data_IF_257193119528
#
_entry.id   IF_257193119528
#
_cell.length_a   1.000
_cell.length_b   1.000
_cell.length_c   1.000
_cell.angle_alpha   90.00
_cell.angle_beta   90.00
_cell.angle_gamma   90.00
#
_symmetry.space_group_name_H-M   'P 1'
#
loop_
_entity.id
_entity.type
_entity.pdbx_description
1 polymer ?
#
# COMPACT_ATOMS: atom_id res chain seq x y z
N UNK A 1 -13.05 -12.84 10.82
CA UNK A 1 -12.48 -12.59 11.96
C UNK A 1 -11.69 -11.33 11.74
N UNK A 2 -10.55 -10.79 10.62
CA UNK A 2 -9.71 -9.80 10.03
C UNK A 2 -10.77 -8.42 9.95
N UNK A 3 -12.14 -8.38 9.99
CA UNK A 3 -13.04 -7.21 9.85
C UNK A 3 -13.07 -6.28 10.71
N UNK A 4 -12.88 -5.15 10.43
CA UNK A 4 -12.29 -4.13 11.09
C UNK A 4 -10.83 -4.40 11.85
N UNK A 5 -10.26 -5.17 11.41
CA UNK A 5 -8.65 -5.19 12.19
C UNK A 5 -7.36 -5.65 10.41
N UNK A 6 -6.43 -6.08 11.07
CA UNK A 6 -5.36 -6.29 10.31
C UNK A 6 -5.36 -7.76 9.79
N UNK A 7 -5.46 -8.04 8.27
CA UNK A 7 -4.50 -9.20 8.03
C UNK A 7 -3.68 -9.49 7.45
N UNK A 8 -2.67 -9.91 8.07
CA UNK A 8 -1.17 -10.13 7.91
C UNK A 8 -0.81 -11.32 7.28
N UNK A 9 -0.32 -11.13 6.14
CA UNK A 9 0.23 -12.23 5.24
C UNK A 9 1.71 -12.47 5.11
N UNK A 10 2.65 -13.02 6.03
CA UNK A 10 4.41 -13.20 5.62
C UNK A 10 4.23 -14.44 4.52
N UNK A 11 5.45 -13.62 3.56
CA UNK A 11 5.87 -14.97 2.80
C UNK A 11 4.79 -15.38 2.06
N UNK A 12 4.12 -13.58 1.55
CA UNK A 12 3.11 -13.68 0.42
C UNK A 12 3.58 -14.51 -0.86
N UNK A 13 4.38 -14.51 -1.82
CA UNK A 13 4.54 -15.61 -2.60
C UNK A 13 4.17 -17.06 -2.30
N UNK A 14 4.23 -17.41 -1.02
CA UNK A 14 4.19 -18.78 -1.31
C UNK A 14 2.60 -19.04 -0.89
N UNK A 15 2.01 -18.29 -0.69
CA UNK A 15 0.38 -18.97 -0.59
C UNK A 15 -0.18 -19.28 -2.24
N UNK A 16 -0.71 -20.05 -2.40
CA UNK A 16 -1.35 -20.01 -3.72
C UNK A 16 -2.02 -19.03 -4.50
N UNK A 17 -1.49 -19.20 -5.78
CA UNK A 17 -2.36 -18.04 -6.23
C UNK A 17 -4.04 -17.90 -6.44
N UNK A 18 -4.45 -18.50 -6.44
CA UNK A 18 -5.70 -18.67 -6.35
C UNK A 18 -6.19 -18.15 -4.93
N UNK A 19 -5.88 -18.43 -4.14
CA UNK A 19 -5.83 -17.88 -2.35
C UNK A 19 -5.83 -16.34 -2.31
N UNK A 20 -4.72 -15.81 -3.22
CA UNK A 20 -3.89 -14.46 -3.16
C UNK A 20 -5.71 -13.86 -4.12
N UNK A 21 -5.61 -14.42 -5.65
CA UNK A 21 -6.83 -13.72 -6.55
C UNK A 21 -8.07 -13.31 -5.60
N UNK A 22 -8.55 -14.29 -4.67
CA UNK A 22 -9.66 -14.45 -3.92
C UNK A 22 -9.66 -12.99 -2.86
N UNK A 23 -8.65 -13.06 -2.84
CA UNK A 23 -8.77 -11.44 -2.01
C UNK A 23 -8.98 -10.42 -2.41
N UNK A 24 -8.79 -10.11 -3.74
CA UNK A 24 -9.21 -9.22 -4.69
C UNK A 24 -10.64 -8.36 -4.13
N UNK A 25 -11.82 -9.71 -4.43
CA UNK A 25 -12.77 -8.45 -3.99
C UNK A 25 -13.03 -8.41 -2.86
N UNK A 26 -12.37 -8.97 -1.43
CA UNK A 26 -12.97 -8.40 -0.08
C UNK A 26 -12.00 -6.98 -0.06
N UNK A 27 -10.62 -6.66 -1.26
CA UNK A 27 -10.29 -5.41 -0.72
C UNK A 27 -10.82 -4.47 -1.58
N UNK A 28 -11.77 -4.55 -2.46
CA UNK A 28 -12.35 -3.72 -3.11
C UNK A 28 -13.61 -3.29 -2.51
N UNK A 29 -14.52 -4.18 -2.38
CA UNK A 29 -15.76 -4.63 -1.78
C UNK A 29 -16.24 -4.05 -0.34
N UNK A 30 -14.77 -4.35 0.28
CA UNK A 30 -15.25 -4.50 2.03
C UNK A 30 -15.64 -5.44 2.64
N UNK A 31 -16.35 -7.19 1.12
CA UNK A 31 -17.89 -7.66 1.79
C UNK A 31 -16.77 -8.78 0.89
N UNK A 32 -17.75 -9.96 1.71
CA UNK A 32 -17.30 -11.65 0.96
C UNK A 32 -18.57 -12.20 0.46
N UNK A 33 -19.26 -12.29 -0.40
CA UNK A 33 -20.26 -12.99 -0.52
C UNK A 33 -19.92 -14.64 -1.06
N UNK A 34 -20.35 -15.23 -0.30
CA UNK A 34 -20.17 -16.94 -0.10
C UNK A 34 -22.23 -17.12 -0.76
N UNK A 35 -21.67 -18.14 -1.72
CA UNK A 35 -22.93 -18.95 -3.07
C UNK A 35 -22.85 -19.89 -2.26
N UNK A 36 -23.98 -20.72 -2.14
CA UNK A 36 -24.32 -22.05 -1.84
C UNK A 36 -25.93 -22.30 -2.57
N UNK A 37 -25.68 -23.33 -3.40
CA UNK A 37 -27.11 -24.10 -3.26
C UNK A 37 -28.50 -23.34 -2.64
N UNK A 38 -27.80 -23.63 -1.38
CA UNK A 38 -29.69 -22.95 -0.65
C UNK A 38 -29.42 -21.33 -0.17
N UNK A 39 -28.66 -20.98 -1.10
CA UNK A 39 -28.69 -19.31 -1.05
C UNK A 39 -27.32 -18.51 -0.93
N UNK A 40 -27.36 -17.42 -1.16
CA UNK A 40 -25.78 -16.29 -1.11
C UNK A 40 -25.82 -15.81 0.39
N UNK A 41 -24.85 -15.93 0.68
CA UNK A 41 -24.60 -14.94 2.22
C UNK A 41 -23.60 -13.99 1.74
N UNK A 42 -24.07 -12.64 2.49
CA UNK A 42 -22.70 -11.79 2.30
C UNK A 42 -22.41 -10.96 4.04
N UNK A 43 -20.79 -11.27 4.04
CA UNK A 43 -20.10 -10.98 5.22
C UNK A 43 -19.24 -9.72 5.49
N UNK A 44 -19.10 -9.06 6.21
CA UNK A 44 -18.29 -8.09 6.10
C UNK A 44 -16.92 -8.01 6.22
N UNK A 45 -16.27 -7.49 4.90
CA UNK A 45 -14.69 -7.79 5.20
C UNK A 45 -13.82 -6.87 4.88
N UNK A 46 -14.12 -5.47 6.06
CA UNK A 46 -12.72 -4.35 5.56
C UNK A 46 -11.80 -4.51 6.38
N UNK A 47 -10.71 -4.63 6.28
CA UNK A 47 -9.57 -4.99 7.00
C UNK A 47 -8.31 -4.44 6.19
N UNK A 48 -7.40 -4.17 7.23
CA UNK A 48 -6.26 -3.51 6.65
C UNK A 48 -5.05 -4.93 5.90
N UNK A 49 -4.86 -4.87 4.88
CA UNK A 49 -3.99 -5.90 4.43
C UNK A 49 -2.22 -5.73 4.68
N UNK A 50 -1.87 -6.42 5.01
CA UNK A 50 -0.19 -5.97 5.63
C UNK A 50 0.14 -6.93 4.96
N UNK A 51 1.33 -7.23 3.90
CA UNK A 51 2.32 -8.27 3.20
C UNK A 51 3.40 -8.42 3.70
N UNK A 52 4.41 -9.56 3.84
CA UNK A 52 5.76 -9.47 3.59
C UNK A 52 6.19 -10.45 2.55
N UNK A 53 7.09 -10.20 2.46
CA UNK A 53 8.09 -11.06 1.11
C UNK A 53 9.86 -10.94 1.02
N UNK A 54 10.02 -12.00 0.71
CA UNK A 54 11.62 -11.62 0.60
C UNK A 54 12.16 -11.45 -0.97
N UNK A 55 12.58 -10.62 -1.34
CA UNK A 55 13.26 -10.51 -2.92
C UNK A 55 12.85 -11.22 -4.05
N UNK A 56 13.66 -12.70 -3.29
CA UNK A 56 13.51 -13.59 -4.38
C UNK A 56 13.73 -15.02 -3.28
N UNK A 57 13.54 -16.35 -3.73
CA UNK A 57 13.26 -17.61 -2.74
C UNK A 57 14.35 -17.53 -1.99
N UNK A 58 15.65 -17.30 -2.35
CA UNK A 58 16.92 -17.54 -1.25
C UNK A 58 16.78 -16.11 -0.54
N UNK A 59 16.07 -15.11 -0.24
CA UNK A 59 15.95 -14.13 0.39
C UNK A 59 17.31 -13.01 -0.18
N UNK A 60 18.18 -13.33 -0.39
CA UNK A 60 19.24 -12.14 -1.08
C UNK A 60 19.12 -11.32 -2.35
N UNK A 61 18.22 -11.59 -3.16
CA UNK A 61 18.12 -10.59 -4.39
C UNK A 61 18.52 -9.46 -4.46
N UNK A 62 19.41 -8.84 -4.69
CA UNK A 62 19.73 -7.24 -4.46
C UNK A 62 20.53 -6.93 -3.40
N UNK A 63 20.97 -7.84 -2.45
CA UNK A 63 21.90 -8.03 -1.10
C UNK A 63 23.41 -7.68 -1.73
N UNK A 64 24.40 -6.86 -1.19
CA UNK A 64 25.59 -6.35 -1.75
C UNK A 64 26.34 -7.46 -1.73
N UNK A 65 26.30 -8.72 -0.60
CA UNK A 65 27.34 -9.52 -0.20
C UNK A 65 27.38 -10.52 -1.00
N UNK A 66 26.33 -10.24 -2.61
CA UNK A 66 26.53 -11.37 -3.73
C UNK A 66 26.00 -12.89 -2.87
N UNK A 67 25.33 -12.94 -1.71
CA UNK A 67 25.29 -14.46 -1.36
C UNK A 67 23.90 -15.39 -2.39
N UNK A 68 23.31 -14.20 -2.97
CA UNK A 68 22.20 -14.39 -4.14
C UNK A 68 22.61 -15.39 -5.28
N UNK A 69 21.97 -16.58 -4.93
CA UNK A 69 22.54 -17.55 -5.95
C UNK A 69 21.15 -17.85 -7.45
N UNK A 70 20.26 -17.38 -7.28
CA UNK A 70 18.76 -17.22 -8.13
C UNK A 70 19.11 -16.92 -9.35
N UNK A 71 19.25 -17.33 -10.34
CA UNK A 71 18.64 -16.99 -11.60
C UNK A 71 17.90 -15.83 -11.77
N UNK A 72 18.11 -14.69 -12.67
CA UNK A 72 17.26 -13.57 -13.23
C UNK A 72 15.55 -14.39 -13.51
N UNK A 73 15.28 -15.24 -14.31
CA UNK A 73 14.40 -16.03 -14.53
C UNK A 73 13.65 -17.03 -13.22
N UNK A 74 14.44 -17.32 -11.83
CA UNK A 74 13.88 -17.99 -10.68
C UNK A 74 13.24 -16.33 -9.84
N UNK A 75 13.86 -15.58 -10.08
CA UNK A 75 13.63 -14.23 -9.01
C UNK A 75 12.19 -13.77 -10.03
N UNK A 76 12.23 -13.76 -11.03
CA UNK A 76 11.02 -13.63 -11.78
C UNK A 76 9.58 -14.22 -11.52
N UNK A 77 9.94 -15.59 -11.86
CA UNK A 77 9.16 -16.53 -11.11
C UNK A 77 8.58 -16.71 -9.90
N UNK A 78 9.37 -16.09 -9.45
CA UNK A 78 9.10 -16.41 -7.70
C UNK A 78 8.27 -14.71 -7.40
N UNK A 79 8.62 -13.63 -8.16
CA UNK A 79 7.58 -12.45 -7.75
C UNK A 79 6.24 -12.39 -8.50
N UNK A 80 6.17 -13.08 -9.55
CA UNK A 80 5.15 -13.21 -11.13
C UNK A 80 4.10 -14.47 -10.10
N UNK A 81 4.06 -15.01 -8.72
CA UNK A 81 3.66 -15.73 -8.33
C UNK A 81 2.49 -14.71 -7.58
N UNK A 82 2.22 -13.34 -7.40
CA UNK A 82 1.28 -12.31 -6.73
C UNK A 82 1.20 -11.64 -8.15
N UNK A 83 0.33 -12.09 -8.48
CA UNK A 83 -0.53 -11.15 -10.03
C UNK A 83 -0.32 -9.66 -10.18
N UNK A 84 -0.19 -8.77 -10.77
CA UNK A 84 -0.20 -7.63 -11.26
C UNK A 84 -1.81 -7.24 -10.80
N UNK A 85 -2.90 -7.44 -11.19
CA UNK A 85 -4.19 -7.20 -10.88
C UNK A 85 -4.10 -7.59 -8.67
N UNK A 86 -3.75 -7.87 -8.37
CA UNK A 86 -3.46 -8.17 -7.00
C UNK A 86 -2.51 -7.05 -6.50
N UNK A 87 -0.81 -6.53 -6.93
CA UNK A 87 -0.20 -5.63 -6.64
C UNK A 87 -1.03 -4.39 -6.62
N UNK A 88 -1.88 -4.34 -7.84
CA UNK A 88 -2.95 -3.05 -7.82
C UNK A 88 -3.34 -2.98 -6.88
N UNK A 89 -3.96 -3.77 -5.60
CA UNK A 89 -4.65 -3.42 -4.78
C UNK A 89 -4.11 -3.04 -3.71
N UNK A 90 -2.46 -3.04 -3.48
CA UNK A 90 -1.44 -2.93 -2.72
C UNK A 90 -1.05 -0.92 -2.94
N UNK A 91 -1.70 -0.68 -1.58
CA UNK A 91 -1.41 1.05 -1.92
C UNK A 91 -0.16 1.14 -1.96
N UNK A 92 0.66 0.96 -0.66
CA UNK A 92 2.17 1.33 -0.75
C UNK A 92 3.09 -0.09 -0.46
N UNK A 93 3.99 0.04 -1.28
CA UNK A 93 5.46 -1.60 -1.21
C UNK A 93 6.52 -0.14 -0.60
N UNK A 94 7.21 -0.73 0.40
CA UNK A 94 8.61 -0.57 0.72
C UNK A 94 9.38 -1.74 0.46
N UNK A 95 10.42 -1.04 -0.23
CA UNK A 95 11.45 -2.21 0.57
C UNK A 95 12.78 -1.58 1.60
N UNK A 96 12.69 -2.78 2.59
CA UNK A 96 13.57 -2.50 3.51
C UNK A 96 14.79 -3.25 3.66
N UNK A 97 15.84 -2.90 3.64
CA UNK A 97 17.29 -2.92 3.14
C UNK A 97 17.69 -4.09 4.32
N UNK A 98 19.10 -4.62 3.71
CA UNK A 98 19.36 -5.75 5.23
C UNK A 98 20.24 -4.55 6.52
N UNK A 99 20.17 -4.91 7.37
CA UNK A 99 20.30 -4.08 8.45
C UNK A 99 21.96 -4.85 8.71
N UNK A 100 23.03 -3.79 8.77
CA UNK A 100 23.91 -3.88 9.02
C UNK A 100 24.35 -4.04 10.47
N UNK A 101 25.35 -5.08 10.86
CA UNK A 101 26.02 -5.70 11.81
C UNK A 101 26.05 -3.97 13.03
N UNK A 102 26.83 -3.40 12.61
CA UNK A 102 26.93 -2.13 13.38
C UNK A 102 25.32 -1.17 13.91
N UNK A 103 24.83 -0.96 12.92
CA UNK A 103 23.51 -0.55 13.07
C UNK A 103 22.53 -1.63 14.34
N UNK A 104 23.08 -2.64 14.20
CA UNK A 104 22.32 -3.62 15.33
C UNK A 104 23.01 -3.68 16.69
N UNK A 105 24.15 -2.91 16.79
CA UNK A 105 24.98 -2.33 18.28
C UNK A 105 24.94 -1.20 18.51
N UNK A 106 24.20 -0.21 17.92
CA UNK A 106 24.11 0.92 17.98
C UNK A 106 22.26 1.40 18.17
N UNK A 107 22.18 1.15 19.76
CA UNK A 107 20.66 1.70 20.31
C UNK A 107 20.44 3.18 19.83
N UNK A 108 20.56 3.67 18.41
CA UNK A 108 19.64 4.70 18.51
C UNK A 108 18.42 4.85 18.64
N UNK A 109 17.93 5.60 19.68
CA UNK A 109 16.47 5.92 20.14
C UNK A 109 15.94 5.93 18.55
N UNK A 110 14.95 4.86 18.72
CA UNK A 110 13.65 4.51 17.89
C UNK A 110 13.06 5.34 17.97
N UNK A 111 12.08 6.22 17.15
CA UNK A 111 11.16 6.64 17.49
C UNK A 111 9.95 5.57 18.68
N UNK A 112 9.27 6.31 19.71
CA UNK A 112 8.46 5.35 20.13
C UNK A 112 7.15 5.27 19.26
N UNK A 113 6.23 3.81 19.67
CA UNK A 113 4.85 3.23 19.01
C UNK A 113 3.96 4.58 20.11
N UNK A 114 4.38 5.16 21.07
CA UNK A 114 3.36 6.24 21.81
C UNK A 114 3.47 7.49 20.79
N UNK A 115 4.52 8.28 20.42
CA UNK A 115 4.84 9.12 19.29
C UNK A 115 4.28 8.70 18.05
N UNK A 116 4.15 7.54 17.30
CA UNK A 116 3.58 7.22 16.34
C UNK A 116 1.92 6.95 16.30
N UNK A 117 2.24 6.72 17.10
CA UNK A 117 0.62 6.49 17.60
C UNK A 117 -0.32 8.07 17.76
N UNK A 118 0.30 8.76 18.42
CA UNK A 118 -0.10 9.79 18.33
C UNK A 118 -0.18 10.74 16.99
N UNK A 119 0.77 10.71 16.54
CA UNK A 119 0.29 11.31 15.18
C UNK A 119 -0.20 10.44 14.26
N UNK A 120 -0.48 9.15 13.89
CA UNK A 120 -1.59 8.72 13.34
C UNK A 120 -3.18 9.08 13.58
N UNK A 121 -3.15 9.21 15.21
CA UNK A 121 -4.76 9.61 15.52
C UNK A 121 -4.93 11.29 15.51
N UNK A 122 -4.31 12.41 15.17
CA UNK A 122 -4.28 13.08 14.52
C UNK A 122 -4.69 13.42 13.33
N UNK A 123 -4.29 12.31 12.38
CA UNK A 123 -4.67 12.35 11.43
C UNK A 123 -5.96 11.85 10.91
N UNK A 124 -5.96 10.99 12.32
CA UNK A 124 -7.37 10.28 11.87
C UNK A 124 -8.49 11.12 12.74
N UNK A 125 -8.56 11.81 13.32
CA UNK A 125 -9.25 13.58 13.63
C UNK A 125 -9.22 13.82 12.48
N UNK A 126 -8.73 14.45 11.66
CA UNK A 126 -8.82 15.28 10.82
C UNK A 126 -9.51 14.30 9.49
N UNK A 127 -9.53 13.16 9.18
CA UNK A 127 -10.13 12.45 8.55
C UNK A 127 -11.23 12.54 8.96
N UNK A 128 -11.86 12.27 9.94
CA UNK A 128 -13.47 12.01 10.53
C UNK A 128 -13.94 13.21 10.97
N UNK A 129 -13.50 14.73 11.15
CA UNK A 129 -14.09 15.87 11.13
C UNK A 129 -14.29 15.76 9.36
N UNK A 130 -13.72 15.64 8.42
CA UNK A 130 -13.93 15.67 6.87
C UNK A 130 -14.97 14.90 6.61
N UNK A 131 -15.07 13.78 6.86
CA UNK A 131 -16.09 12.96 6.45
C UNK A 131 -17.42 12.64 7.52
N UNK A 132 -17.22 13.88 8.63
CA UNK A 132 -18.45 14.09 9.66
C UNK A 132 -18.95 12.87 10.36
N UNK A 133 -17.55 12.49 11.17
CA UNK A 133 -17.85 11.83 12.45
C UNK A 133 -18.25 10.34 11.78
N UNK A 134 -18.13 10.29 10.37
CA UNK A 134 -18.61 8.19 10.00
C UNK A 134 -17.26 7.93 10.19
N UNK A 135 -16.44 8.12 10.73
CA UNK A 135 -15.23 7.08 11.09
C UNK A 135 -14.54 6.28 9.56
N UNK A 136 -15.44 7.35 7.97
CA UNK A 136 -14.91 7.25 6.74
C UNK A 136 -12.86 7.31 7.64
N UNK A 137 -12.39 6.96 6.21
CA UNK A 137 -10.70 7.50 5.87
C UNK A 137 -10.67 7.68 4.50
N UNK A 138 -9.20 8.45 4.00
CA UNK A 138 -9.18 8.55 3.22
C UNK A 138 -8.90 7.25 1.70
N UNK A 139 -8.81 6.22 2.20
CA UNK A 139 -8.61 5.11 1.60
C UNK A 139 -10.11 4.22 1.11
N UNK A 140 -11.19 4.98 1.66
CA UNK A 140 -12.68 4.88 1.15
C UNK A 140 -13.15 6.46 0.63
N UNK A 141 -12.41 7.02 0.20
CA UNK A 141 -13.16 8.17 -1.02
C UNK A 141 -13.20 7.64 -2.42
N UNK A 142 -14.39 8.32 -2.61
CA UNK A 142 -15.33 7.88 -3.66
C UNK A 142 -14.81 8.93 -4.74
N UNK A 143 -15.08 8.79 -6.18
CA UNK A 143 -14.82 10.05 -7.11
C UNK A 143 -15.72 11.30 -6.47
N UNK A 144 -16.77 11.84 -6.03
CA UNK A 144 -17.04 13.00 -5.42
C UNK A 144 -16.04 13.65 -4.33
N UNK A 145 -15.63 12.80 -3.25
CA UNK A 145 -15.06 13.16 -2.47
C UNK A 145 -13.52 13.73 -2.46
N UNK A 146 -12.85 12.57 -3.69
CA UNK A 146 -11.66 12.65 -4.15
C UNK A 146 -11.18 14.38 -5.33
N UNK A 147 -12.70 14.82 -5.55
CA UNK A 147 -12.59 16.06 -6.56
C UNK A 147 -12.47 16.68 -5.49
N UNK A 148 -13.39 16.61 -4.41
CA UNK A 148 -13.48 17.90 -3.12
C UNK A 148 -12.14 17.89 -2.29
N UNK A 149 -11.56 16.73 -1.90
CA UNK A 149 -10.35 16.40 -1.10
C UNK A 149 -8.57 16.51 -1.38
N UNK A 150 -9.09 16.07 -2.71
CA UNK A 150 -7.47 15.79 -3.70
C UNK A 150 -7.34 16.90 -4.41
N UNK A 151 -8.10 18.11 -4.61
CA UNK A 151 -7.57 19.41 -5.53
C UNK A 151 -6.02 19.21 -5.32
N UNK A 152 -5.68 19.85 -6.84
CA UNK A 152 -4.04 19.72 -7.22
C UNK A 152 -3.47 21.00 -7.49
N UNK A 153 -2.80 21.20 -6.83
CA UNK A 153 -1.95 22.95 -7.64
C UNK A 153 -1.68 22.62 -9.36
N UNK A 154 -1.06 23.55 -9.83
CA UNK A 154 -0.87 22.99 -11.31
C UNK A 154 0.83 22.04 -11.10
N UNK A 155 1.62 22.78 -9.66
CA UNK A 155 2.85 21.99 -9.93
C UNK A 155 3.04 20.57 -9.44
N UNK A 156 1.53 20.42 -8.58
CA UNK A 156 1.59 19.06 -7.86
C UNK A 156 0.84 17.70 -9.24
N UNK A 157 0.15 18.24 -10.44
CA UNK A 157 -0.71 17.98 -11.69
C UNK A 157 0.27 17.74 -12.35
N UNK A 158 1.16 18.40 -12.69
CA UNK A 158 2.46 18.17 -13.44
C UNK A 158 3.46 17.42 -12.96
N UNK A 159 3.60 17.13 -11.57
CA UNK A 159 4.07 15.87 -11.19
C UNK A 159 3.66 14.89 -11.44
N UNK A 160 2.84 14.67 -11.28
CA UNK A 160 1.47 13.79 -11.61
C UNK A 160 1.80 13.01 -12.63
N UNK A 161 1.27 14.00 -13.77
CA UNK A 161 1.59 13.67 -14.93
C UNK A 161 2.79 13.18 -15.72
N UNK A 162 4.00 13.60 -15.00
CA UNK A 162 5.00 13.09 -15.79
C UNK A 162 5.74 11.98 -15.28
N UNK A 163 5.10 11.35 -13.48
CA UNK A 163 4.99 10.19 -12.69
C UNK A 163 4.20 9.62 -14.26
N UNK A 164 2.85 9.71 -14.27
CA UNK A 164 1.84 8.77 -14.95
C UNK A 164 2.64 8.14 -15.96
N UNK A 165 3.03 9.21 -16.82
CA UNK A 165 3.76 8.80 -18.15
C UNK A 165 4.76 7.95 -18.23
N UNK A 166 5.61 8.37 -17.36
CA UNK A 166 7.08 7.72 -17.17
C UNK A 166 7.50 6.21 -16.41
N UNK A 167 5.93 6.07 -15.69
CA UNK A 167 5.71 4.74 -15.15
C UNK A 167 4.38 3.60 -15.87
N UNK A 168 3.88 4.73 -16.46
CA UNK A 168 2.79 3.67 -17.03
C UNK A 168 1.55 3.64 -16.33
N UNK A 169 1.22 4.51 -15.21
CA UNK A 169 0.03 4.02 -14.42
C UNK A 169 -1.00 4.50 -14.98
N UNK A 170 -1.82 3.29 -14.19
CA UNK A 170 -3.40 3.38 -14.46
C UNK A 170 -4.19 4.15 -13.95
N UNK A 171 -5.47 4.30 -14.62
CA UNK A 171 -6.75 5.53 -13.92
C UNK A 171 -6.32 5.09 -12.61
N UNK A 172 -6.45 3.48 -12.31
CA UNK A 172 -6.74 2.99 -10.79
C UNK A 172 -5.17 3.99 -9.58
N UNK A 173 -4.25 3.16 -10.45
CA UNK A 173 -3.10 4.09 -9.59
C UNK A 173 -3.25 5.18 -9.46
N UNK A 174 -3.52 6.21 -10.50
CA UNK A 174 -3.60 7.46 -10.13
C UNK A 174 -4.81 7.51 -8.81
N UNK A 175 -5.81 7.14 -8.99
CA UNK A 175 -6.68 7.59 -7.49
C UNK A 175 -5.98 6.85 -6.28
N UNK A 176 -5.01 6.22 -6.26
CA UNK A 176 -4.71 5.65 -4.86
C UNK A 176 -3.58 6.47 -4.74
N UNK A 177 -2.87 6.71 -5.67
CA UNK A 177 -1.36 7.80 -5.36
C UNK A 177 -2.20 9.27 -4.28
N UNK A 178 -3.42 9.14 -5.29
CA UNK A 178 -4.10 11.05 -4.52
C UNK A 178 -4.67 10.49 -3.22
N UNK A 179 -5.03 9.19 -2.63
CA UNK A 179 -5.38 9.00 -1.42
C UNK A 179 -4.10 8.88 -0.73
N UNK A 180 -3.30 8.49 -0.94
CA UNK A 180 -1.81 8.38 -0.33
C UNK A 180 -1.37 9.61 0.04
N UNK A 181 -1.20 10.63 -1.11
CA UNK A 181 -0.62 11.82 -0.97
C UNK A 181 -1.92 12.72 0.25
N UNK A 182 -2.87 12.46 0.22
CA UNK A 182 -3.95 13.37 1.02
C UNK A 182 -3.27 12.62 2.66
N UNK A 183 -2.90 11.45 2.76
CA UNK A 183 -3.03 10.89 3.93
C UNK A 183 -2.01 11.64 4.31
N UNK A 184 -0.70 11.71 3.64
CA UNK A 184 0.63 11.90 3.88
C UNK A 184 0.61 13.11 4.80
N UNK A 185 -0.76 14.27 3.52
CA UNK A 185 -1.00 15.74 4.03
C UNK A 185 -1.46 16.02 5.14
N UNK A 186 -2.60 14.89 5.76
CA UNK A 186 -2.99 14.96 6.85
C UNK A 186 -2.20 14.47 8.03
N UNK A 187 -1.53 13.51 8.08
CA UNK A 187 0.10 12.93 8.71
C UNK A 187 0.88 14.46 9.26
N UNK A 188 1.32 15.61 8.11
CA UNK A 188 1.90 16.98 8.08
C UNK A 188 1.03 18.27 8.40
N UNK A 189 -0.09 17.58 8.83
CA UNK A 189 -0.85 19.02 9.36
C UNK A 189 -1.18 20.09 8.27
N UNK A 190 -0.80 19.29 6.85
CA UNK A 190 -1.57 20.42 6.01
C UNK A 190 -2.94 20.01 5.17
N UNK A 191 -3.15 21.41 4.84
CA UNK A 191 -4.84 21.27 4.58
C UNK A 191 -4.96 20.84 2.94
N UNK A 192 -3.78 21.35 2.29
CA UNK A 192 -3.93 20.85 0.40
C UNK A 192 -2.72 19.96 0.42
N UNK A 193 -2.71 19.36 -0.41
CA UNK A 193 -1.50 18.39 -0.74
C UNK A 193 -0.84 19.43 -1.70
N UNK A 194 1.05 19.15 -1.32
CA UNK A 194 1.84 19.47 -2.07
C UNK A 194 2.47 18.61 -2.43
N UNK A 195 3.72 18.97 -4.00
CA UNK A 195 4.50 18.64 -4.01
C UNK A 195 5.33 17.19 -3.45
N UNK A 196 5.69 17.86 -2.41
CA UNK A 196 6.28 16.84 -1.33
C UNK A 196 5.32 15.21 -1.01
N UNK A 197 4.57 15.48 -0.67
CA UNK A 197 3.34 14.59 -0.38
C UNK A 197 2.64 13.97 -1.73
N UNK A 198 2.85 14.24 -2.96
CA UNK A 198 2.84 13.53 -4.17
C UNK A 198 3.93 12.78 -4.55
N UNK A 199 5.22 13.75 -4.16
CA UNK A 199 6.59 12.97 -4.74
C UNK A 199 6.53 11.06 -3.48
N UNK A 200 6.56 11.64 -2.24
CA UNK A 200 6.48 10.74 -1.23
C UNK A 200 5.38 9.45 -1.76
N UNK A 201 4.13 9.96 -2.14
CA UNK A 201 3.02 8.32 -2.67
C UNK A 201 3.34 8.13 -4.13
N UNK A 202 3.67 8.46 -4.59
CA UNK A 202 4.99 8.41 -6.11
C UNK A 202 5.88 7.12 -5.59
N UNK A 203 6.58 7.48 -4.39
CA UNK A 203 7.95 6.77 -4.07
C UNK A 203 7.07 4.96 -3.27
N UNK A 204 6.53 4.96 -3.15
CA UNK A 204 5.37 3.54 -2.52
C UNK A 204 5.03 3.23 -3.76
N UNK A 205 4.68 3.86 -4.93
CA UNK A 205 4.34 2.63 -5.99
C UNK A 205 5.48 2.54 -6.88
N UNK A 206 6.46 3.14 -6.90
CA UNK A 206 7.90 3.47 -7.55
C UNK A 206 8.50 1.83 -7.86
N UNK A 207 8.19 1.10 -6.50
CA UNK A 207 8.82 -0.39 -6.35
C UNK A 207 8.40 -1.24 -7.22
N UNK A 208 9.65 -1.55 -8.22
CA UNK A 208 8.85 -2.51 -8.87
C UNK A 208 9.03 -3.91 -8.95
N UNK A 209 8.31 -4.70 -7.91
CA UNK A 209 8.13 -5.93 -7.81
C UNK A 209 8.45 -6.78 -8.68
N UNK A 210 8.53 -6.21 -10.25
CA UNK A 210 8.82 -6.94 -11.06
C UNK A 210 7.85 -6.95 -12.75
N UNK A 211 7.74 -6.07 -13.30
CA UNK A 211 7.62 -5.70 -14.72
C UNK A 211 8.56 -4.90 -15.35
N UNK A 212 9.82 -5.42 -15.91
CA UNK A 212 10.33 -4.74 -17.19
C UNK A 212 10.44 -5.99 -17.88
#
# INVERSE_FOLDING_TARGET
>A
MAHKGVLFLDEMPEFRKDTLDLMRQPLEDGRVTISRVSGAVTYPAEFMLVCAMNPCKCGWYGDPSGRCRCSAMAVESYRSRISGPMLDRIDIVVEVPAVHFEELRTRAEAESSGAVKSRVNQAREIQNERFGGTGMCNARMGPEEMRKYCDLSEECAELMKNAFESMGLTARSYDRILRVARTIADLDGSEEIQPQHIAEAIQYRAVNLGNR
#
